data_IF_436415086936
#
_entry.id   IF_436415086936
#
_cell.length_a   1.000
_cell.length_b   1.000
_cell.length_c   1.000
_cell.angle_alpha   90.00
_cell.angle_beta   90.00
_cell.angle_gamma   90.00
#
_symmetry.space_group_name_H-M   'P 1'
#
loop_
_entity.id
_entity.type
_entity.pdbx_description
1 polymer ?
#
# COMPACT_ATOMS: atom_id res chain seq x y z
N UNK A 1 -13.94 11.13 10.94
CA UNK A 1 -15.24 10.43 10.19
C UNK A 1 -14.63 9.19 8.87
N UNK A 2 -14.91 8.25 8.86
CA UNK A 2 -14.23 7.13 8.26
C UNK A 2 -14.58 6.74 6.94
N UNK A 3 -13.68 6.47 6.01
CA UNK A 3 -14.49 6.60 4.77
C UNK A 3 -13.07 5.75 3.68
N UNK A 4 -13.73 5.20 2.89
CA UNK A 4 -13.18 4.75 1.43
C UNK A 4 -13.88 4.85 0.35
N UNK A 5 -12.50 5.35 -0.70
CA UNK A 5 -13.06 6.46 -2.07
C UNK A 5 -12.65 5.65 -2.86
N UNK A 6 -13.45 4.46 -3.98
CA UNK A 6 -13.39 4.04 -4.85
C UNK A 6 -13.47 4.80 -5.97
N UNK A 7 -12.17 4.61 -6.84
CA UNK A 7 -12.12 5.08 -8.14
C UNK A 7 -12.26 3.84 -9.50
N UNK A 8 -13.16 3.76 -10.22
CA UNK A 8 -13.19 3.29 -11.26
C UNK A 8 -14.32 2.31 -10.44
N UNK A 9 -14.69 0.84 -11.33
CA UNK A 9 -15.64 -0.27 -10.86
C UNK A 9 -14.73 -1.33 -10.50
N UNK A 10 -14.89 -1.14 -8.73
CA UNK A 10 -14.59 -1.97 -7.52
C UNK A 10 -14.49 -3.38 -7.98
N UNK A 11 -16.13 -3.49 -8.16
CA UNK A 11 -17.10 -4.78 -7.88
C UNK A 11 -16.34 -5.81 -9.36
N UNK A 12 -16.02 -5.14 -10.06
CA UNK A 12 -15.67 -5.98 -11.52
C UNK A 12 -14.26 -5.80 -11.95
N UNK A 13 -13.57 -5.45 -11.08
CA UNK A 13 -11.97 -4.56 -11.45
C UNK A 13 -11.15 -6.27 -11.07
N UNK A 14 -10.35 -6.69 -11.65
CA UNK A 14 -9.31 -8.11 -11.72
C UNK A 14 -8.54 -7.42 -10.56
N UNK A 15 -7.83 -5.85 -10.79
CA UNK A 15 -7.15 -5.36 -10.03
C UNK A 15 -7.32 -4.38 -9.48
N UNK A 16 -7.23 -4.18 -8.18
CA UNK A 16 -7.53 -3.63 -7.22
C UNK A 16 -6.77 -2.98 -5.89
N UNK A 17 -6.26 -1.83 -6.46
CA UNK A 17 -5.35 -0.86 -5.05
C UNK A 17 -6.04 -0.31 -3.92
N UNK A 18 -5.24 -1.03 -2.94
CA UNK A 18 -5.61 -0.52 -1.74
C UNK A 18 -4.75 0.47 -0.96
N UNK A 19 -4.76 1.91 -0.81
CA UNK A 19 -3.95 2.96 -0.34
C UNK A 19 -4.25 3.23 0.59
N UNK A 20 -3.32 3.15 1.48
CA UNK A 20 -3.11 3.60 3.48
C UNK A 20 -2.24 4.47 3.41
N UNK A 21 -3.09 6.08 3.54
CA UNK A 21 -2.08 6.96 3.65
C UNK A 21 -1.44 7.06 5.26
N UNK A 22 -0.24 7.86 5.43
CA UNK A 22 0.15 7.73 6.75
C UNK A 22 -0.09 9.85 7.72
N UNK A 23 0.79 9.36 8.63
CA UNK A 23 0.46 11.16 9.27
C UNK A 23 -0.03 12.38 8.47
N UNK A 24 -0.79 13.22 9.13
CA UNK A 24 -1.48 13.98 7.87
C UNK A 24 -2.69 13.55 7.12
N UNK A 25 -2.85 12.51 6.98
CA UNK A 25 -4.26 12.01 6.38
C UNK A 25 -5.34 12.35 7.17
N UNK A 26 -5.71 13.50 6.82
CA UNK A 26 -7.13 13.75 7.78
C UNK A 26 -8.20 13.87 6.56
N UNK A 27 -9.80 13.05 6.95
CA UNK A 27 -10.35 13.51 5.54
C UNK A 27 -10.91 14.71 5.30
N UNK A 28 -10.87 15.65 6.32
CA UNK A 28 -10.80 16.89 5.97
C UNK A 28 -9.77 17.39 5.18
N UNK A 29 -8.79 17.14 4.67
CA UNK A 29 -7.35 17.81 3.91
C UNK A 29 -6.61 16.82 2.81
N UNK A 30 -6.83 15.35 2.84
CA UNK A 30 -5.92 14.85 2.09
C UNK A 30 -6.78 13.70 1.42
N UNK A 31 -8.40 13.53 1.26
CA UNK A 31 -8.75 13.12 0.57
C UNK A 31 -8.78 13.56 -0.84
N UNK A 32 -9.01 14.87 -1.02
CA UNK A 32 -8.39 15.00 -2.42
C UNK A 32 -7.37 14.37 -3.29
N UNK A 33 -6.35 14.59 -2.22
CA UNK A 33 -4.96 14.58 -2.92
C UNK A 33 -4.82 13.10 -3.09
N UNK A 34 -5.03 12.05 -2.12
CA UNK A 34 -5.22 10.49 -2.03
C UNK A 34 -6.04 9.70 -2.96
N UNK A 35 -7.32 10.49 -3.38
CA UNK A 35 -8.14 10.28 -4.10
C UNK A 35 -7.45 10.33 -5.76
N UNK A 36 -6.59 11.50 -5.98
CA UNK A 36 -5.96 12.29 -7.16
C UNK A 36 -4.90 10.96 -7.45
N UNK A 37 -4.13 10.37 -5.63
CA UNK A 37 -3.07 9.39 -6.58
C UNK A 37 -3.57 8.53 -6.56
N UNK A 38 -4.84 7.43 -6.61
CA UNK A 38 -5.68 6.83 -6.41
C UNK A 38 -5.88 6.31 -7.60
N UNK A 39 -6.13 7.58 -8.79
CA UNK A 39 -6.41 7.96 -9.68
C UNK A 39 -5.79 7.53 -10.94
N UNK A 40 -4.45 8.55 -10.45
CA UNK A 40 -3.13 8.26 -11.54
C UNK A 40 -2.54 6.95 -11.51
N UNK A 41 -2.78 6.00 -9.98
CA UNK A 41 -2.56 4.82 -9.99
C UNK A 41 -3.50 3.75 -10.52
N UNK A 42 -4.70 3.99 -10.67
CA UNK A 42 -5.75 3.40 -11.86
C UNK A 42 -5.02 3.41 -12.89
N UNK A 43 -4.97 4.56 -13.58
CA UNK A 43 -4.75 5.05 -14.81
C UNK A 43 -2.92 4.24 -15.53
N UNK A 44 -2.14 4.59 -14.81
CA UNK A 44 -1.12 3.63 -15.15
C UNK A 44 -1.35 2.30 -15.12
N UNK A 45 -1.80 1.69 -14.42
CA UNK A 45 -2.22 -0.13 -14.10
C UNK A 45 -3.01 -0.03 -14.99
N UNK A 46 -3.81 0.59 -15.63
CA UNK A 46 -4.93 0.28 -17.05
C UNK A 46 -3.79 0.37 -18.54
N UNK A 47 -2.70 1.17 -18.34
CA UNK A 47 -1.96 1.83 -19.29
C UNK A 47 -0.63 0.56 -19.30
N UNK A 48 -0.20 0.10 -17.97
CA UNK A 48 0.55 -0.95 -17.96
C UNK A 48 0.18 -2.60 -19.13
N UNK A 49 -1.34 -2.59 -18.22
CA UNK A 49 -2.03 -3.82 -19.14
C UNK A 49 -2.26 -3.79 -20.02
N UNK A 50 -2.63 -2.78 -20.81
CA UNK A 50 -2.85 -2.34 -22.40
C UNK A 50 -1.55 -2.79 -23.53
N UNK A 51 0.30 -2.05 -22.56
CA UNK A 51 1.22 -2.23 -23.23
C UNK A 51 1.48 -3.83 -23.09
N UNK A 52 1.02 -4.50 -21.87
CA UNK A 52 1.09 -5.84 -22.26
C UNK A 52 0.38 -6.63 -22.83
N UNK A 53 -0.78 -6.45 -23.87
CA UNK A 53 -1.77 -6.86 -24.01
C UNK A 53 -2.55 -7.92 -23.77
N UNK A 54 -3.00 -6.93 -22.04
CA UNK A 54 -3.94 -7.86 -21.40
C UNK A 54 -5.49 -7.86 -21.63
N UNK A 55 -6.29 -8.44 -22.33
CA UNK A 55 -7.94 -8.15 -22.39
C UNK A 55 -8.23 -7.98 -21.13
N UNK A 56 -9.21 -6.82 -21.38
CA UNK A 56 -9.86 -6.36 -20.05
C UNK A 56 -8.48 -5.26 -19.19
N UNK A 57 -7.98 -4.53 -20.05
CA UNK A 57 -6.65 -4.00 -19.28
C UNK A 57 -6.74 -2.61 -18.36
N UNK A 58 -8.27 -2.24 -18.78
CA UNK A 58 -9.08 -1.34 -18.03
C UNK A 58 -9.44 -1.85 -16.41
N UNK A 59 -10.05 -3.60 -16.51
CA UNK A 59 -10.76 -4.07 -15.79
C UNK A 59 -9.58 -3.50 -14.76
N UNK A 60 -9.63 -2.35 -14.15
CA UNK A 60 -8.52 -2.26 -12.30
C UNK A 60 -9.70 -0.91 -12.09
N UNK A 61 -9.57 -1.13 -10.23
CA UNK A 61 -9.86 0.00 -9.55
C UNK A 61 -8.87 0.21 -8.85
N UNK A 62 -9.05 1.53 -8.13
CA UNK A 62 -7.94 1.90 -6.65
C UNK A 62 -8.91 2.34 -5.45
N UNK A 63 -8.24 2.04 -4.61
CA UNK A 63 -9.18 2.92 -2.97
C UNK A 63 -8.22 3.46 -2.27
N UNK A 64 -8.82 5.14 -2.22
CA UNK A 64 -8.10 5.20 -0.62
C UNK A 64 -8.86 4.98 0.11
N UNK A 65 -8.23 4.30 0.94
CA UNK A 65 -8.78 3.97 2.66
C UNK A 65 -8.52 5.26 3.41
N UNK A 66 -9.51 5.40 4.23
CA UNK A 66 -9.46 6.43 5.83
C UNK A 66 -10.17 6.38 6.30
N UNK A 67 -9.83 4.68 6.89
CA UNK A 67 -10.76 4.35 8.00
C UNK A 67 -9.93 4.40 9.15
N UNK A 68 -9.02 5.28 9.41
CA UNK A 68 -8.93 5.81 10.97
C UNK A 68 -8.22 7.10 10.95
N UNK A 69 -8.75 7.75 12.55
CA UNK A 69 -7.88 9.28 12.69
C UNK A 69 -6.66 8.86 12.72
N UNK A 70 -5.74 9.55 11.70
CA UNK A 70 -4.04 9.46 12.01
C UNK A 70 -3.71 10.34 12.93
N UNK A 71 -2.89 9.96 13.56
CA UNK A 71 -2.64 10.94 14.88
C UNK A 71 -2.25 12.41 14.24
N UNK A 72 -2.85 13.18 15.70
CA UNK A 72 -2.53 14.96 15.37
C UNK A 72 -1.32 15.39 15.11
N UNK A 73 -0.23 14.48 15.76
CA UNK A 73 1.08 15.10 15.75
C UNK A 73 2.04 14.50 16.17
N UNK A 74 3.81 14.68 15.83
CA UNK A 74 4.84 13.41 15.44
C UNK A 74 5.06 12.92 17.26
N UNK A 75 4.13 13.02 18.16
CA UNK A 75 3.85 12.42 19.85
C UNK A 75 3.63 11.69 19.56
N UNK A 76 2.38 11.79 18.72
CA UNK A 76 1.51 10.53 18.56
C UNK A 76 1.79 9.26 18.25
N UNK A 77 2.57 9.68 17.32
CA UNK A 77 3.62 9.01 16.10
C UNK A 77 4.61 8.12 16.86
N UNK A 78 4.76 8.43 18.31
CA UNK A 78 6.15 7.57 18.29
C UNK A 78 5.35 6.28 19.53
N UNK A 79 4.03 6.22 19.21
CA UNK A 79 3.49 5.14 19.82
C UNK A 79 2.37 4.25 18.92
N UNK A 80 2.38 2.81 18.71
CA UNK A 80 1.49 2.01 17.64
C UNK A 80 0.27 1.57 18.04
N UNK A 81 -0.15 2.37 18.95
CA UNK A 81 -1.68 2.39 19.31
C UNK A 81 -2.65 2.29 18.20
N UNK A 82 -2.63 3.61 17.16
CA UNK A 82 -3.33 3.96 16.35
C UNK A 82 -3.45 3.00 14.95
N UNK A 83 -2.30 2.51 14.90
CA UNK A 83 -1.96 1.35 13.88
C UNK A 83 -3.09 0.16 14.57
N UNK A 84 -2.60 -0.28 15.63
CA UNK A 84 -3.14 -1.59 16.14
C UNK A 84 -4.86 -1.45 16.22
N UNK A 85 -5.14 -0.28 16.48
CA UNK A 85 -7.01 0.16 16.56
C UNK A 85 -7.52 -0.23 15.38
N UNK A 86 -6.59 0.59 14.01
CA UNK A 86 -6.69 0.61 12.82
C UNK A 86 -6.90 -0.43 11.85
N UNK A 87 -5.94 -1.81 12.60
CA UNK A 87 -5.70 -2.52 11.66
C UNK A 87 -6.77 -3.55 11.36
N UNK A 88 -7.11 -3.75 12.72
CA UNK A 88 -8.67 -4.95 12.45
C UNK A 88 -9.68 -4.43 11.77
N UNK A 89 -10.28 -2.99 11.97
CA UNK A 89 -11.34 -2.33 10.84
C UNK A 89 -10.27 -2.23 9.59
N UNK A 90 -9.20 -2.35 8.89
CA UNK A 90 -8.55 -2.33 7.67
C UNK A 90 -8.82 -3.98 7.14
N UNK A 91 -8.01 -4.97 8.18
CA UNK A 91 -8.72 -6.49 7.45
C UNK A 91 -9.90 -6.83 7.17
N UNK A 92 -11.07 -6.26 8.16
CA UNK A 92 -12.32 -5.99 7.83
C UNK A 92 -13.11 -5.87 6.62
N UNK A 93 -12.19 -4.69 6.22
CA UNK A 93 -12.26 -3.86 4.72
C UNK A 93 -11.90 -5.15 3.35
N UNK A 94 -10.66 -5.64 3.75
CA UNK A 94 -10.43 -6.16 2.60
C UNK A 94 -11.18 -7.29 2.22
N UNK A 95 -11.29 -8.48 3.63
CA UNK A 95 -12.25 -9.11 3.54
C UNK A 95 -13.74 -9.21 2.76
N UNK A 96 -14.09 -7.61 3.19
CA UNK A 96 -15.90 -7.33 2.64
C UNK A 96 -15.61 -7.21 1.04
N UNK A 97 -13.96 -6.37 0.47
CA UNK A 97 -13.63 -6.60 -0.82
C UNK A 97 -13.73 -8.12 -1.80
N UNK A 98 -13.04 -8.54 -1.04
CA UNK A 98 -12.93 -9.52 -1.30
C UNK A 98 -13.72 -11.17 -1.64
N UNK A 99 -15.10 -10.29 -0.89
CA UNK A 99 -16.01 -11.34 -0.26
C UNK A 99 -17.49 -10.70 -1.28
N UNK A 100 -17.33 -9.38 -2.04
CA UNK A 100 -18.53 -8.60 -3.04
C UNK A 100 -17.74 -8.67 -4.14
N UNK A 101 -17.01 -9.04 -4.59
CA UNK A 101 -16.53 -8.54 -6.14
C UNK A 101 -16.96 -9.85 -6.68
N UNK A 102 -17.28 -9.26 -7.73
CA UNK A 102 -18.06 -10.14 -9.14
C UNK A 102 -16.70 -11.00 -9.76
N UNK A 103 -15.76 -11.16 -9.68
CA UNK A 103 -13.94 -11.20 -9.99
C UNK A 103 -13.63 -12.74 -9.58
N UNK A 104 -14.37 -13.85 -9.47
CA UNK A 104 -13.74 -14.97 -9.31
C UNK A 104 -12.14 -15.50 -8.54
N UNK A 105 -10.90 -14.36 -9.11
CA UNK A 105 -9.60 -14.18 -9.11
C UNK A 105 -9.40 -12.77 -8.92
N UNK A 106 -10.03 -11.95 -8.48
CA UNK A 106 -9.97 -10.81 -7.58
C UNK A 106 -8.43 -10.31 -6.91
N UNK A 107 -7.27 -9.33 -7.68
CA UNK A 107 -6.38 -9.60 -7.00
C UNK A 107 -5.71 -8.42 -6.89
N UNK A 108 -6.05 -8.30 -5.22
CA UNK A 108 -5.67 -6.62 -4.54
C UNK A 108 -4.45 -6.55 -4.03
N UNK A 109 -3.86 -5.64 -4.08
CA UNK A 109 -2.56 -5.20 -3.92
C UNK A 109 -2.46 -3.92 -2.96
N UNK A 110 -1.98 -3.88 -1.87
CA UNK A 110 -2.34 -2.98 -0.25
C UNK A 110 -0.87 -2.46 -0.86
N UNK A 111 -1.18 -0.88 -0.20
CA UNK A 111 -0.53 0.01 -0.22
C UNK A 111 0.40 1.25 0.77
N UNK A 112 0.79 0.95 1.78
CA UNK A 112 1.09 1.31 2.56
C UNK A 112 1.80 2.41 2.57
N UNK A 113 1.46 3.43 3.12
CA UNK A 113 2.55 4.53 3.12
C UNK A 113 3.05 5.05 4.20
N UNK A 114 4.29 5.47 4.99
CA UNK A 114 4.30 6.05 6.64
C UNK A 114 3.75 5.11 7.40
N UNK A 115 3.20 5.88 8.40
CA UNK A 115 2.23 5.05 9.38
C UNK A 115 1.59 3.97 8.92
N UNK A 116 0.89 4.28 7.70
CA UNK A 116 -0.40 3.40 6.93
C UNK A 116 0.34 2.26 6.89
N UNK A 117 2.07 2.06 6.43
CA UNK A 117 2.27 0.89 6.62
C UNK A 117 2.35 -0.13 7.47
N UNK A 118 2.48 0.49 8.69
CA UNK A 118 2.47 0.02 10.16
C UNK A 118 0.92 -1.14 10.08
N UNK A 119 -0.14 0.31 9.85
CA UNK A 119 -1.61 -0.50 9.86
C UNK A 119 -2.05 -1.50 8.83
N UNK A 120 -1.33 -1.30 8.01
CA UNK A 120 -1.17 -2.18 6.89
C UNK A 120 -0.18 -3.66 6.97
N UNK A 121 1.16 -3.52 7.68
CA UNK A 121 1.40 -5.05 7.84
C UNK A 121 0.49 -5.65 9.16
N UNK A 122 0.38 -4.67 10.29
CA UNK A 122 -0.55 -5.32 11.09
C UNK A 122 -2.06 -5.68 10.69
N UNK A 123 -2.55 -5.70 9.83
CA UNK A 123 -3.87 -6.18 9.48
C UNK A 123 -3.52 -7.21 8.18
N UNK A 124 -2.64 -7.20 7.45
CA UNK A 124 -2.08 -8.56 6.79
C UNK A 124 -1.88 -9.37 8.10
N UNK A 125 -0.70 -9.40 8.85
CA UNK A 125 -1.05 -9.93 10.16
C UNK A 125 -2.04 -11.23 10.65
N UNK A 126 -3.15 -10.54 10.58
CA UNK A 126 -5.17 -10.74 10.81
C UNK A 126 -5.48 -11.62 10.06
N UNK A 127 -4.77 -11.77 8.72
CA UNK A 127 -5.42 -12.72 7.83
C UNK A 127 -6.03 -11.80 6.55
N UNK A 128 -5.91 -10.59 6.82
CA UNK A 128 -6.36 -9.73 5.56
C UNK A 128 -6.10 -10.30 4.08
N UNK A 129 -6.93 -10.35 3.35
CA UNK A 129 -6.69 -11.25 1.99
C UNK A 129 -6.32 -10.38 0.89
N UNK A 130 -5.09 -10.09 0.74
CA UNK A 130 -4.18 -9.13 -0.60
C UNK A 130 -3.41 -10.30 -1.17
N UNK A 131 -2.77 -9.74 -2.37
CA UNK A 131 -2.37 -10.71 -2.91
C UNK A 131 -0.49 -10.20 -3.11
N UNK A 132 -0.49 -9.05 -2.85
CA UNK A 132 0.51 -7.99 -2.98
C UNK A 132 0.39 -7.07 -1.72
N UNK A 133 1.96 -6.80 -1.65
CA UNK A 133 2.01 -5.70 -0.65
C UNK A 133 3.05 -4.69 -0.66
N UNK A 134 3.16 -3.73 -0.65
CA UNK A 134 4.13 -2.63 -0.72
C UNK A 134 4.46 -1.32 0.18
N UNK A 135 5.28 -1.78 1.07
CA UNK A 135 5.41 -0.66 2.06
C UNK A 135 6.99 0.29 1.88
N UNK A 136 6.30 1.84 2.24
CA UNK A 136 7.05 3.21 1.63
C UNK A 136 7.04 3.42 2.65
N UNK A 137 7.95 4.23 2.96
CA UNK A 137 8.44 5.53 3.99
C UNK A 137 7.96 4.96 5.29
N UNK A 138 8.29 3.24 5.54
CA UNK A 138 7.70 2.72 6.76
C UNK A 138 8.64 3.35 8.27
N UNK A 139 7.75 3.81 9.32
CA UNK A 139 8.27 3.93 10.49
C UNK A 139 9.00 2.31 11.02
N UNK A 140 8.24 1.47 10.66
CA UNK A 140 8.65 0.08 11.15
C UNK A 140 7.61 -1.00 10.68
N UNK A 141 7.39 -2.32 10.64
CA UNK A 141 6.28 -3.28 10.53
C UNK A 141 6.11 -4.31 11.47
N UNK A 142 6.84 -4.20 12.87
CA UNK A 142 6.46 -5.02 13.84
C UNK A 142 6.79 -6.46 13.02
N UNK A 143 7.52 -6.62 12.39
CA UNK A 143 7.72 -8.13 11.32
C UNK A 143 8.62 -8.70 11.93
N UNK A 144 9.21 -10.02 12.03
CA UNK A 144 10.04 -10.75 12.37
C UNK A 144 10.60 -11.45 10.88
N UNK A 145 9.63 -11.78 9.88
CA UNK A 145 9.47 -12.19 8.30
C UNK A 145 8.60 -11.40 7.59
N UNK A 146 8.27 -11.67 6.26
CA UNK A 146 7.41 -11.12 5.55
C UNK A 146 6.26 -12.22 5.39
N UNK A 147 6.83 -13.76 5.78
CA UNK A 147 5.51 -14.56 5.65
C UNK A 147 4.62 -14.39 6.82
N UNK A 148 4.63 -13.80 7.36
CA UNK A 148 3.89 -13.29 8.61
C UNK A 148 2.57 -12.25 7.95
N UNK A 149 3.19 -11.60 6.73
CA UNK A 149 2.00 -11.12 5.98
C UNK A 149 0.38 -11.64 5.51
N UNK A 150 1.37 -12.76 5.15
CA UNK A 150 0.00 -13.79 4.44
C UNK A 150 0.12 -13.99 3.39
N UNK A 151 0.86 -12.71 2.33
CA UNK A 151 1.29 -12.98 1.06
C UNK A 151 2.14 -14.10 0.48
N UNK A 152 1.94 -14.63 -0.80
CA UNK A 152 2.75 -15.71 -1.45
C UNK A 152 4.11 -15.34 -1.28
N UNK A 153 4.95 -16.13 -0.96
CA UNK A 153 6.85 -15.75 -1.24
C UNK A 153 7.30 -15.18 -2.75
N UNK A 154 7.69 -14.11 -2.36
CA UNK A 154 7.83 -12.80 -3.65
C UNK A 154 6.88 -11.56 -4.00
N UNK A 155 5.92 -11.31 -2.99
CA UNK A 155 4.59 -10.82 -2.84
C UNK A 155 5.05 -9.33 -2.44
N UNK A 156 5.80 -9.36 -1.16
CA UNK A 156 6.18 -8.55 -0.29
C UNK A 156 7.37 -7.46 0.03
N UNK A 157 7.05 -6.24 -0.78
CA UNK A 157 7.63 -5.12 -1.07
C UNK A 157 7.47 -3.82 -0.40
N UNK A 158 9.24 -3.01 -0.67
CA UNK A 158 9.15 -1.80 -0.18
C UNK A 158 9.40 -0.82 -0.89
N UNK A 159 9.85 0.34 -0.60
CA UNK A 159 10.11 1.31 -1.40
C UNK A 159 10.54 2.34 0.03
N UNK A 160 12.24 3.11 0.02
CA UNK A 160 12.61 4.10 0.90
C UNK A 160 13.17 4.98 -0.32
N UNK A 161 12.79 6.01 -0.24
CA UNK A 161 12.90 7.43 -1.05
C UNK A 161 14.14 7.98 -0.68
N UNK A 162 15.04 8.31 -1.17
CA UNK A 162 16.39 9.33 -0.86
C UNK A 162 15.68 10.07 0.48
N UNK A 163 16.72 10.56 1.25
CA UNK A 163 16.80 11.29 2.69
C UNK A 163 15.41 10.86 3.08
N UNK A 164 14.37 10.21 3.31
CA UNK A 164 13.39 9.82 3.61
C UNK A 164 13.64 9.41 5.61
N UNK A 165 13.25 10.69 6.29
CA UNK A 165 13.45 10.26 7.80
C UNK A 165 12.87 9.48 8.31
N UNK A 166 11.51 9.13 7.96
CA UNK A 166 11.00 8.21 8.42
C UNK A 166 11.17 7.09 8.56
N UNK A 167 11.70 6.77 7.41
CA UNK A 167 12.10 5.06 6.94
C UNK A 167 13.82 5.09 7.34
N UNK A 168 14.45 6.14 7.37
CA UNK A 168 15.82 5.95 8.30
C UNK A 168 16.16 6.22 9.36
N UNK A 169 15.05 6.77 10.36
CA UNK A 169 15.58 7.45 11.74
C UNK A 169 14.59 7.40 12.26
N UNK A 170 13.26 6.70 12.44
CA UNK A 170 12.21 6.29 13.10
C UNK A 170 12.46 4.89 13.75
N UNK A 171 12.54 4.56 12.95
CA UNK A 171 12.79 2.87 13.15
C UNK A 171 14.14 2.70 14.36
N UNK A 172 14.72 3.38 14.18
CA UNK A 172 15.86 3.21 15.38
C UNK A 172 15.48 3.75 16.67
N UNK A 173 14.20 4.06 16.51
CA UNK A 173 13.62 4.40 18.63
C UNK A 173 13.03 2.72 18.72
N UNK A 174 12.96 1.86 17.94
CA UNK A 174 12.25 0.83 18.71
C UNK A 174 11.04 0.41 18.35
N UNK A 175 10.26 1.25 18.44
CA UNK A 175 8.99 1.52 18.54
C UNK A 175 7.67 0.68 17.67
N UNK A 176 8.28 0.58 16.98
CA UNK A 176 7.46 -0.02 15.60
C UNK A 176 7.88 -1.13 14.93
N UNK A 177 8.70 -1.88 15.32
CA UNK A 177 9.41 -3.13 15.21
C UNK A 177 10.55 -3.25 13.89
N UNK A 178 10.90 -3.88 12.92
CA UNK A 178 12.15 -3.68 12.42
C UNK A 178 11.84 -2.67 10.75
N UNK A 179 12.56 -2.04 10.65
CA UNK A 179 12.53 -1.65 9.47
C UNK A 179 11.69 -2.30 8.16
N UNK A 180 11.39 -2.09 7.13
CA UNK A 180 10.91 -3.39 5.86
C UNK A 180 12.61 -3.77 5.29
N UNK A 181 13.57 -3.17 5.18
CA UNK A 181 14.65 -3.42 4.99
C UNK A 181 15.47 -4.53 5.51
N UNK A 182 15.05 -4.48 7.07
CA UNK A 182 15.82 -5.14 7.81
C UNK A 182 14.58 -6.71 7.94
N UNK A 183 13.68 -6.53 7.52
CA UNK A 183 12.62 -8.12 7.50
C UNK A 183 13.05 -8.71 6.35
N UNK A 184 13.61 -10.44 6.77
CA UNK A 184 13.98 -11.28 5.69
C UNK A 184 12.70 -11.19 4.80
N UNK A 185 12.57 -11.51 3.51
CA UNK A 185 11.33 -12.23 2.73
C UNK A 185 11.39 -10.60 1.92
N UNK A 186 11.19 -9.73 1.99
CA UNK A 186 11.26 -8.35 2.17
C UNK A 186 12.04 -8.16 0.76
N UNK A 187 11.71 -7.82 -0.58
CA UNK A 187 11.49 -7.18 -1.94
C UNK A 187 12.06 -5.58 -2.31
N UNK A 188 12.86 -4.91 -2.30
CA UNK A 188 13.02 -3.65 -2.30
C UNK A 188 12.51 -3.17 -3.76
N UNK A 189 11.70 -2.75 -3.88
CA UNK A 189 11.57 -2.00 -5.48
C UNK A 189 12.69 -0.50 -5.82
N UNK A 190 12.90 -0.50 -6.68
CA UNK A 190 13.84 0.80 -6.94
C UNK A 190 13.13 2.11 -7.19
N UNK A 191 13.49 2.91 -6.32
CA UNK A 191 13.53 4.41 -6.46
C UNK A 191 14.30 5.43 -7.14
N UNK A 192 15.59 4.95 -7.78
CA UNK A 192 16.54 5.60 -8.46
C UNK A 192 16.05 5.84 -9.69
N UNK A 193 16.63 6.78 -10.52
CA UNK A 193 16.22 7.07 -11.83
C UNK A 193 16.79 5.78 -12.70
N UNK A 194 15.63 5.50 -13.38
CA UNK A 194 15.88 3.96 -14.19
C UNK A 194 15.38 4.10 -15.65
N UNK A 195 15.61 3.28 -16.52
CA UNK A 195 14.68 2.68 -17.52
C UNK A 195 13.66 1.50 -17.07
N UNK A 196 12.16 1.20 -16.81
CA UNK A 196 11.57 0.55 -16.84
C UNK A 196 10.98 -0.62 -18.15
N UNK A 197 12.09 -1.41 -18.82
CA UNK A 197 11.82 -1.66 -19.82
C UNK A 197 11.34 -2.62 -20.53
N UNK A 198 10.39 -2.27 -21.10
CA UNK A 198 9.81 -4.08 -21.99
C UNK A 198 8.24 -3.68 -21.50
N UNK A 199 7.33 -4.34 -22.07
CA UNK A 199 5.92 -4.31 -22.14
C UNK A 199 5.59 -5.25 -20.74
N UNK A 200 6.21 -6.25 -20.23
CA UNK A 200 6.30 -7.63 -19.51
C UNK A 200 7.01 -6.74 -18.23
N UNK A 201 7.86 -5.84 -17.88
CA UNK A 201 8.36 -5.46 -17.04
C UNK A 201 8.56 -3.72 -16.47
N UNK A 202 7.69 -3.16 -17.29
CA UNK A 202 7.46 -1.70 -17.40
C UNK A 202 6.97 -0.77 -18.55
N UNK A 203 6.89 0.33 -18.40
CA UNK A 203 5.82 1.23 -19.56
C UNK A 203 7.34 1.73 -20.49
N UNK A 204 8.64 1.15 -20.04
CA UNK A 204 9.05 1.64 -21.67
C UNK A 204 9.87 2.99 -21.20
N UNK A 205 9.69 3.75 -20.13
CA UNK A 205 9.58 5.36 -20.00
C UNK A 205 11.54 5.55 -19.12
N UNK A 206 11.60 6.45 -18.87
CA UNK A 206 12.57 6.44 -17.88
C UNK A 206 12.03 7.27 -16.63
N UNK A 207 11.99 6.49 -15.46
CA UNK A 207 11.49 6.64 -14.52
C UNK A 207 12.50 8.40 -13.97
N UNK A 208 12.32 9.07 -13.17
CA UNK A 208 13.33 10.26 -12.59
C UNK A 208 12.67 9.63 -11.21
N UNK A 209 14.33 10.02 -10.49
CA UNK A 209 13.92 9.51 -9.07
C UNK A 209 13.27 10.27 -8.38
N UNK A 210 12.68 9.05 -7.26
CA UNK A 210 11.66 9.41 -6.15
C UNK A 210 12.31 10.47 -5.35
#
# INVERSE_FOLDING_TARGET
MLAAVGVGDVDNAERVGVTMGGLNTRVSSSVGDMVKEAGIQRAKAAELRERAGWPNYDAVASIAWLGYDAPDGLKDVMHDWSARDAAGPLNRFDKGLAATTNVSDQHITAFGHSYGSLVTSLALQQGAPVSDVVLYGSPGTELTHASQLGVEPGHAFYMIGVNDHVANTIPEFGAFGSAPQDVPGMTQLSVNTGLAPGPLLGDGQLHERA
#
